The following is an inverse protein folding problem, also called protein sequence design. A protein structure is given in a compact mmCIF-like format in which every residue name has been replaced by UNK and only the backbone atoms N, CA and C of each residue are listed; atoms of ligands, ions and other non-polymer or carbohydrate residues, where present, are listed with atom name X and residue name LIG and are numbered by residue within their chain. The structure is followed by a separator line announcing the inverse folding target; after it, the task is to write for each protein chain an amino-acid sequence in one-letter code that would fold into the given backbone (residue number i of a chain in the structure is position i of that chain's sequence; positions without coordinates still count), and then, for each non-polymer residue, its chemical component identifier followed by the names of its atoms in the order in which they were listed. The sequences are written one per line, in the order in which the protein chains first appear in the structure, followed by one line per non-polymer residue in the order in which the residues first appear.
data_IF_316506401757
#
_entry.id   IF_316506401757
#
_cell.length_a   1.000
_cell.length_b   1.000
_cell.length_c   1.000
_cell.angle_alpha   90.00
_cell.angle_beta   90.00
_cell.angle_gamma   90.00
#
_symmetry.space_group_name_H-M   'P 1'
#
loop_
_entity.id
_entity.type
_entity.pdbx_description
1 polymer ?
#
# COMPACT_ATOMS: atom_id res chain seq x y z
N UNK A 1 12.29 -8.40 10.89
CA UNK A 1 11.38 -7.72 11.10
C UNK A 1 10.22 -7.31 10.35
N UNK A 2 8.87 -7.23 10.69
CA UNK A 2 8.07 -6.98 10.35
C UNK A 2 7.54 -5.58 10.57
N UNK A 3 7.06 -4.61 9.85
CA UNK A 3 6.69 -3.59 9.64
C UNK A 3 5.81 -2.89 9.23
N UNK A 4 4.59 -2.23 9.18
CA UNK A 4 3.43 -1.77 8.56
C UNK A 4 3.39 -0.24 7.99
N UNK A 5 3.38 -0.30 6.58
CA UNK A 5 3.70 0.76 5.91
C UNK A 5 2.72 1.89 5.67
N UNK A 6 2.18 2.86 5.70
CA UNK A 6 1.00 3.77 4.99
C UNK A 6 1.42 4.08 3.55
N UNK A 7 0.78 3.52 2.67
CA UNK A 7 1.12 4.13 1.24
C UNK A 7 -0.29 5.48 0.88
N UNK A 8 0.15 6.61 0.68
CA UNK A 8 -1.03 7.62 -0.05
C UNK A 8 -0.79 7.37 -1.69
N UNK A 9 -1.66 7.65 -2.38
CA UNK A 9 -1.88 7.67 -3.81
C UNK A 9 -2.94 8.34 -4.18
N UNK A 10 -2.25 9.64 -4.73
CA UNK A 10 -3.31 10.33 -5.22
C UNK A 10 -4.15 10.15 -6.55
N UNK A 11 -4.84 9.36 -6.24
CA UNK A 11 -5.99 9.09 -6.77
C UNK A 11 -7.46 8.73 -6.70
N UNK A 12 -8.58 9.23 -7.12
CA UNK A 12 -10.26 8.86 -5.99
C UNK A 12 -10.26 7.92 -6.40
N UNK A 13 -10.40 7.19 -4.74
CA UNK A 13 -11.13 5.98 -4.80
C UNK A 13 -12.66 5.56 -5.59
N UNK A 14 -12.73 5.00 -6.45
CA UNK A 14 -13.68 4.91 -7.37
C UNK A 14 -14.43 3.56 -7.38
N UNK A 15 -15.56 3.16 -7.52
CA UNK A 15 -16.13 2.00 -7.39
C UNK A 15 -15.34 0.80 -7.85
N UNK A 16 -14.88 0.99 -9.24
CA UNK A 16 -14.07 0.03 -9.69
C UNK A 16 -12.66 -0.42 -9.22
N UNK A 17 -11.81 0.85 -8.64
CA UNK A 17 -10.98 0.70 -7.60
C UNK A 17 -11.39 0.03 -6.64
N UNK A 18 -12.13 0.22 -5.61
CA UNK A 18 -13.12 -0.42 -4.60
C UNK A 18 -12.79 -1.62 -4.39
N UNK A 19 -13.64 -1.86 -5.67
CA UNK A 19 -13.47 -3.26 -5.89
C UNK A 19 -12.05 -4.32 -6.21
N UNK A 20 -11.82 -3.62 -6.33
CA UNK A 20 -10.06 -4.26 -7.03
C UNK A 20 -9.40 -4.29 -6.06
N UNK A 21 -9.39 -2.68 -4.77
CA UNK A 21 -8.89 -3.35 -3.84
C UNK A 21 -9.20 -4.23 -2.49
N UNK A 22 -10.51 -4.76 -2.47
CA UNK A 22 -10.75 -5.73 -2.10
C UNK A 22 -10.72 -6.91 -2.06
N UNK A 23 -10.44 -6.87 -3.52
CA UNK A 23 -10.13 -8.16 -4.01
C UNK A 23 -8.50 -8.41 -3.59
N UNK A 24 -7.75 -7.88 -3.95
CA UNK A 24 -6.40 -7.73 -3.35
C UNK A 24 -6.30 -8.01 -1.47
N UNK A 25 -7.26 -7.28 -0.88
CA UNK A 25 -7.31 -7.54 0.64
C UNK A 25 -7.54 -9.03 1.08
N UNK A 26 -8.18 -9.36 -0.18
CA UNK A 26 -8.46 -11.32 0.45
C UNK A 26 -7.80 -12.01 -0.41
N UNK A 27 -7.11 -11.55 -1.03
CA UNK A 27 -5.88 -12.65 -1.97
C UNK A 27 -4.51 -12.56 -0.55
N UNK A 28 -3.78 -13.36 -0.86
CA UNK A 28 -2.30 -13.51 0.04
C UNK A 28 -1.61 -12.69 -0.26
N UNK A 29 -2.06 -11.17 -0.10
CA UNK A 29 -1.37 -10.36 -0.76
C UNK A 29 -1.33 -9.38 1.17
N UNK A 30 -0.50 -8.33 0.57
CA UNK A 30 0.28 -7.79 1.78
C UNK A 30 -0.56 -6.70 2.03
N UNK A 31 -1.38 -5.80 1.24
CA UNK A 31 -2.32 -4.89 1.72
C UNK A 31 -3.38 -5.24 3.16
N UNK A 32 -3.11 -4.75 4.21
CA UNK A 32 -3.98 -4.97 5.20
C UNK A 32 -5.42 -4.86 5.05
N UNK A 33 -5.04 -3.36 4.88
CA UNK A 33 -6.54 -2.80 4.53
C UNK A 33 -5.91 -1.24 3.82
N UNK A 34 -7.72 -1.08 3.33
CA UNK A 34 -7.50 0.31 2.71
C UNK A 34 -8.59 1.40 2.77
N UNK A 35 -8.05 2.70 2.51
CA UNK A 35 -9.56 3.53 2.59
C UNK A 35 -8.84 4.86 1.84
N UNK A 36 -10.34 5.47 1.20
CA UNK A 36 -9.88 6.83 0.56
C UNK A 36 -11.54 7.71 0.42
N UNK A 37 -11.20 8.47 -0.45
CA UNK A 37 -12.21 9.14 -1.15
C UNK A 37 -11.39 9.83 -2.26
N UNK A 38 -12.62 10.92 -2.84
CA UNK A 38 -12.18 11.50 -4.31
C UNK A 38 -10.73 12.08 -4.28
N UNK A 39 -10.06 12.60 -2.95
CA UNK A 39 -8.68 13.20 -3.26
C UNK A 39 -7.90 12.35 -3.39
N UNK A 40 -7.73 10.97 -2.33
CA UNK A 40 -6.83 9.82 -2.61
C UNK A 40 -7.10 8.53 -1.71
N UNK A 41 -6.14 7.56 -2.17
CA UNK A 41 -6.45 6.28 -1.79
C UNK A 41 -5.37 5.95 -0.89
N UNK A 42 -5.54 5.85 0.54
CA UNK A 42 -5.06 5.02 1.65
C UNK A 42 -4.73 3.64 1.45
N UNK A 43 -3.24 3.08 1.75
CA UNK A 43 -3.11 1.68 1.80
C UNK A 43 -2.38 1.78 3.16
N UNK A 44 -2.45 0.28 3.44
CA UNK A 44 -2.08 -0.28 5.05
C UNK A 44 -1.12 -1.19 4.37
N UNK A 45 0.06 -1.33 4.31
CA UNK A 45 1.40 -2.61 3.32
C UNK A 45 2.01 -3.40 5.00
N UNK A 46 1.76 -4.90 5.17
CA UNK A 46 2.46 -5.22 5.61
C UNK A 46 4.00 -5.98 5.57
N UNK A 47 4.89 -5.56 5.64
CA UNK A 47 6.59 -5.72 5.27
C UNK A 47 7.40 -6.49 6.27
N UNK A 48 8.27 -7.04 5.38
CA UNK A 48 9.24 -7.75 6.22
C UNK A 48 10.42 -6.90 5.56
N UNK A 49 11.78 -6.33 6.77
CA UNK A 49 12.81 -6.12 6.27
C UNK A 49 14.14 -5.98 7.12
N UNK A 50 14.95 -5.62 7.04
CA UNK A 50 16.01 -5.72 8.41
C UNK A 50 16.12 -3.79 8.68
N UNK A 51 15.99 -3.32 8.24
CA UNK A 51 15.15 -1.42 8.89
C UNK A 51 14.45 -1.35 7.77
N UNK A 52 14.03 0.28 8.58
CA UNK A 52 12.72 1.00 7.64
C UNK A 52 13.12 1.24 6.31
N UNK A 53 13.98 1.28 6.04
CA UNK A 53 14.60 1.74 4.21
C UNK A 53 14.50 0.57 3.75
N UNK A 54 14.62 -0.76 4.28
CA UNK A 54 14.18 -1.53 3.68
C UNK A 54 12.85 -2.31 3.59
N UNK A 55 12.19 -1.55 4.62
CA UNK A 55 10.16 -1.86 4.62
C UNK A 55 10.26 -0.82 3.59
N UNK A 56 10.41 0.14 2.83
CA UNK A 56 9.89 1.26 2.09
C UNK A 56 10.28 0.96 0.61
N UNK A 57 11.28 -0.25 0.55
CA UNK A 57 11.76 -0.53 -0.52
C UNK A 57 10.47 -1.91 -1.08
N UNK A 58 10.36 -2.51 0.32
CA UNK A 58 9.01 -3.63 0.03
C UNK A 58 7.57 -2.92 -0.44
N UNK A 59 7.41 -1.98 0.45
CA UNK A 59 6.40 -1.56 0.20
C UNK A 59 6.38 -0.91 -1.20
N UNK A 60 7.45 -0.15 -1.82
CA UNK A 60 7.25 0.46 -2.99
C UNK A 60 7.30 -1.00 -4.17
N UNK A 61 7.86 -1.77 -3.85
CA UNK A 61 7.75 -3.42 -4.65
C UNK A 61 6.11 -3.87 -4.47
N UNK A 62 5.77 -3.89 -3.51
CA UNK A 62 4.04 -4.22 -3.48
C UNK A 62 3.35 -3.14 -4.21
N UNK A 63 3.58 -1.95 -3.73
CA UNK A 63 2.53 -1.16 -4.74
C UNK A 63 2.74 -0.84 -6.16
N UNK A 64 3.85 -1.20 -6.88
CA UNK A 64 4.00 -1.53 -7.86
C UNK A 64 3.56 -2.45 -8.54
N UNK A 65 3.27 -3.94 -7.62
CA UNK A 65 2.18 -4.70 -8.55
C UNK A 65 1.20 -4.54 -8.09
N UNK A 66 0.66 -3.60 -7.60
CA UNK A 66 -0.90 -3.57 -7.55
C UNK A 66 -1.57 -2.62 -8.31
N UNK A 67 -0.65 -1.05 -8.74
CA UNK A 67 -0.73 -0.32 -9.04
C UNK A 67 0.69 0.22 -10.13
N UNK A 68 0.69 -1.22 -11.52
CA UNK A 68 1.88 -0.92 -12.05
C UNK A 68 2.01 0.14 -13.03
N UNK A 69 3.13 0.82 -12.87
CA UNK A 69 3.25 2.36 -13.78
C UNK A 69 3.64 3.68 -13.25
N UNK A 70 2.67 3.39 -11.57
CA UNK A 70 2.45 4.82 -10.47
C UNK A 70 4.07 4.89 -9.69
N UNK A 71 4.03 6.07 -9.93
CA UNK A 71 5.65 6.50 -9.02
C UNK A 71 5.46 7.74 -7.80
N UNK A 72 4.20 8.33 -8.10
CA UNK A 72 3.72 9.11 -7.17
C UNK A 72 3.18 8.76 -5.80
N UNK A 73 2.84 7.19 -5.52
CA UNK A 73 2.85 7.45 -4.13
C UNK A 73 3.80 7.65 -2.98
N UNK A 74 3.03 8.03 -2.01
CA UNK A 74 3.85 8.47 -0.59
C UNK A 74 3.99 7.58 0.38
N UNK A 75 4.85 7.70 0.88
CA UNK A 75 5.43 6.55 1.77
C UNK A 75 5.43 7.35 3.38
N UNK A 76 4.53 6.59 4.13
CA UNK A 76 4.76 7.03 5.36
C UNK A 76 6.00 6.32 6.21
N UNK A 77 6.27 6.68 7.42
CA UNK A 77 7.39 6.02 8.23
C UNK A 77 6.93 4.32 8.49
N UNK A 78 7.72 3.53 8.46
CA UNK A 78 7.23 2.32 8.50
C UNK A 78 7.46 2.09 9.93
N UNK A 79 6.63 1.46 10.80
CA UNK A 79 5.87 1.39 12.04
C UNK A 79 6.25 -0.03 12.40
N UNK A 80 7.09 -0.90 13.15
CA UNK A 80 7.81 -2.02 13.27
C UNK A 80 6.55 -2.70 13.95
N UNK A 81 5.99 -3.98 14.03
CA UNK A 81 5.29 -4.46 14.39
C UNK A 81 5.38 -5.85 14.89
#
# INVERSE_FOLDING_TARGET
MHYEVDVTIPRPLDEQTTRFLESVCRSANRVSRFHGDDAGIRLTVEVSGMCREDAIRSAVREIAGIFPGRTDGRYGEPKEI
#
